data_IF_924054688369
#
_entry.id   IF_924054688369
#
_cell.length_a   1.000
_cell.length_b   1.000
_cell.length_c   1.000
_cell.angle_alpha   90.00
_cell.angle_beta   90.00
_cell.angle_gamma   90.00
#
_symmetry.space_group_name_H-M   'P 1'
#
loop_
_entity.id
_entity.type
_entity.pdbx_description
1 polymer ?
#
# COMPACT_ATOMS: atom_id res chain seq x y z
N UNK A 1 -12.47 -17.79 -9.20
CA UNK A 1 -12.69 -17.75 -7.56
C UNK A 1 -12.70 -18.76 -6.69
N UNK A 2 -13.41 -19.84 -7.22
CA UNK A 2 -13.66 -20.70 -6.33
C UNK A 2 -12.49 -21.51 -5.91
N UNK A 3 -11.70 -22.28 -7.10
CA UNK A 3 -10.93 -22.93 -7.15
C UNK A 3 -9.14 -22.30 -6.14
N UNK A 4 -9.39 -20.76 -6.61
CA UNK A 4 -8.34 -20.26 -5.82
C UNK A 4 -8.80 -20.19 -4.20
N UNK A 5 -10.06 -20.22 -3.85
CA UNK A 5 -10.92 -19.78 -2.19
C UNK A 5 -10.54 -21.83 -1.81
N UNK A 6 -10.56 -22.33 -2.66
CA UNK A 6 -10.33 -23.84 -2.44
C UNK A 6 -8.50 -24.42 -1.93
N UNK A 7 -7.89 -23.57 -3.17
CA UNK A 7 -6.81 -23.97 -2.95
C UNK A 7 -5.84 -23.01 -1.40
N UNK A 8 -6.56 -21.95 -1.01
CA UNK A 8 -6.27 -21.40 -0.01
C UNK A 8 -6.76 -22.12 1.30
N UNK A 9 -7.82 -22.76 1.53
CA UNK A 9 -7.97 -24.15 2.24
C UNK A 9 -7.42 -25.10 2.40
N UNK A 10 -6.91 -25.26 1.29
CA UNK A 10 -6.29 -26.45 1.05
C UNK A 10 -4.30 -26.39 1.93
N UNK A 11 -3.96 -24.85 1.76
CA UNK A 11 -2.64 -24.30 2.18
C UNK A 11 -2.96 -24.63 3.55
N UNK A 12 -4.01 -23.50 4.22
CA UNK A 12 -4.65 -23.78 5.47
C UNK A 12 -4.29 -25.02 6.24
N UNK A 13 -5.17 -25.85 5.76
CA UNK A 13 -4.43 -27.58 6.36
C UNK A 13 -3.52 -27.58 6.32
N UNK A 14 -2.38 -27.83 4.89
CA UNK A 14 -1.08 -27.65 4.75
C UNK A 14 -0.87 -27.33 5.84
N UNK A 15 -0.42 -26.05 6.31
CA UNK A 15 0.02 -25.23 7.83
C UNK A 15 -0.52 -26.10 8.90
N UNK A 16 -1.80 -26.20 8.99
CA UNK A 16 -1.82 -26.72 10.34
C UNK A 16 -1.52 -28.47 10.34
N UNK A 17 -1.13 -28.72 9.78
CA UNK A 17 -0.22 -30.07 9.68
C UNK A 17 1.33 -30.08 9.72
N UNK A 18 1.57 -28.99 9.57
CA UNK A 18 3.13 -28.29 9.24
C UNK A 18 3.30 -28.12 10.95
N UNK A 19 2.40 -27.46 11.24
CA UNK A 19 2.14 -27.01 13.16
C UNK A 19 2.38 -28.89 13.76
N UNK A 20 2.04 -29.54 13.53
CA UNK A 20 1.84 -30.51 14.38
C UNK A 20 3.57 -31.23 14.93
N UNK A 21 3.59 -31.75 15.87
CA UNK A 21 5.26 -31.74 16.39
C UNK A 21 5.50 -33.61 16.19
N UNK A 22 4.56 -34.23 15.48
CA UNK A 22 4.76 -35.57 14.72
C UNK A 22 5.28 -35.55 13.24
N UNK A 23 5.19 -34.60 12.94
CA UNK A 23 5.78 -34.28 11.35
C UNK A 23 7.51 -34.16 11.37
N UNK A 24 7.63 -35.09 10.84
CA UNK A 24 9.90 -34.91 10.79
C UNK A 24 9.89 -33.30 9.40
N UNK A 25 11.11 -32.73 10.25
CA UNK A 25 11.56 -31.61 9.32
C UNK A 25 12.25 -31.53 7.99
N UNK A 26 12.96 -32.52 8.09
CA UNK A 26 13.53 -32.86 6.44
C UNK A 26 12.99 -33.81 5.20
N UNK A 27 11.59 -34.43 5.87
CA UNK A 27 11.13 -35.42 4.64
C UNK A 27 9.61 -34.70 4.66
N UNK A 28 8.95 -34.97 5.66
CA UNK A 28 7.26 -34.53 6.02
C UNK A 28 7.08 -33.03 5.63
N UNK A 29 7.60 -31.95 6.01
CA UNK A 29 7.39 -30.71 6.08
C UNK A 29 8.03 -30.27 4.87
N UNK A 30 8.94 -30.69 4.26
CA UNK A 30 9.88 -30.38 2.91
C UNK A 30 8.60 -30.91 1.95
N UNK A 31 8.17 -31.80 2.24
CA UNK A 31 6.74 -31.98 1.13
C UNK A 31 5.30 -31.19 1.06
N UNK A 32 5.38 -31.25 2.27
CA UNK A 32 4.52 -29.76 2.17
C UNK A 32 4.56 -29.13 2.26
N UNK A 33 5.86 -28.23 2.02
CA UNK A 33 6.40 -26.96 1.66
C UNK A 33 6.38 -27.04 0.58
N UNK A 34 6.62 -28.02 -0.66
CA UNK A 34 6.77 -28.62 -1.95
C UNK A 34 4.98 -28.15 -2.70
N UNK A 35 4.05 -28.50 -1.51
CA UNK A 35 2.72 -28.83 -2.44
C UNK A 35 1.63 -27.19 -2.10
N UNK A 36 2.84 -26.74 -0.99
CA UNK A 36 2.61 -25.07 -0.45
C UNK A 36 3.13 -24.50 -1.41
N UNK A 37 3.95 -24.43 -2.65
CA UNK A 37 4.46 -23.56 -3.36
C UNK A 37 4.06 -24.35 -5.32
N UNK A 38 3.26 -25.28 -5.02
CA UNK A 38 2.72 -25.71 -6.29
C UNK A 38 1.27 -24.53 -6.38
N UNK A 39 0.77 -25.11 -5.20
CA UNK A 39 -0.38 -24.26 -4.85
C UNK A 39 -0.50 -22.62 -4.92
N UNK A 40 0.84 -22.12 -4.58
CA UNK A 40 0.92 -20.81 -4.83
C UNK A 40 1.13 -20.53 -6.15
N UNK A 41 2.01 -21.17 -6.92
CA UNK A 41 2.18 -21.27 -8.34
C UNK A 41 1.14 -20.99 -9.45
N UNK A 42 0.10 -22.41 -8.67
CA UNK A 42 -1.37 -22.19 -9.37
C UNK A 42 -2.24 -21.07 -9.35
N UNK A 43 -1.91 -20.57 -7.99
CA UNK A 43 -2.60 -19.09 -7.78
C UNK A 43 -2.18 -18.07 -8.95
N UNK A 44 -0.73 -18.07 -9.28
CA UNK A 44 -0.27 -17.07 -9.50
C UNK A 44 -0.47 -16.99 -11.29
N UNK A 45 -0.66 -18.54 -11.41
CA UNK A 45 -0.98 -18.76 -13.06
C UNK A 45 -2.87 -18.35 -13.02
N UNK A 46 -3.49 -18.91 -12.35
CA UNK A 46 -4.88 -18.34 -12.42
C UNK A 46 -5.27 -16.41 -12.41
N UNK A 47 -4.16 -15.96 -11.57
CA UNK A 47 -4.46 -14.89 -11.35
C UNK A 47 -4.10 -13.68 -12.49
N UNK A 48 -2.98 -14.47 -13.28
CA UNK A 48 -2.25 -13.98 -14.51
C UNK A 48 -3.30 -14.17 -15.45
N UNK A 49 -4.05 -15.60 -15.59
CA UNK A 49 -4.44 -16.22 -16.77
C UNK A 49 -5.88 -15.33 -16.85
N UNK A 50 -6.48 -14.69 -15.01
CA UNK A 50 -8.35 -14.48 -15.24
C UNK A 50 -8.17 -12.93 -16.23
N UNK A 51 -8.98 -13.17 -16.78
CA UNK A 51 -9.51 -11.54 -17.86
C UNK A 51 -10.92 -12.02 -18.20
N UNK A 52 -11.09 -10.85 -18.24
CA UNK A 52 -12.98 -10.29 -18.73
C UNK A 52 -12.48 -9.36 -19.70
N UNK A 53 -13.00 -9.74 -21.32
CA UNK A 53 -13.02 -8.75 -22.29
C UNK A 53 -11.66 -8.14 -22.28
N UNK A 54 -10.17 -8.79 -22.38
CA UNK A 54 -9.19 -8.42 -22.60
C UNK A 54 -8.47 -7.38 -21.05
N UNK A 55 -9.70 -7.21 -19.83
CA UNK A 55 -9.30 -6.51 -18.98
C UNK A 55 -8.68 -7.75 -17.93
N UNK A 56 -7.25 -7.89 -17.14
CA UNK A 56 -6.86 -9.00 -15.85
C UNK A 56 -7.86 -7.99 -14.89
N UNK A 57 -8.24 -9.33 -13.97
CA UNK A 57 -9.05 -9.28 -13.28
C UNK A 57 -8.57 -9.03 -11.55
N UNK A 58 -6.96 -10.05 -11.69
CA UNK A 58 -6.65 -10.22 -10.60
C UNK A 58 -4.95 -9.96 -10.24
N UNK A 59 -4.95 -9.23 -10.79
CA UNK A 59 -3.61 -8.49 -11.28
C UNK A 59 -3.08 -7.07 -10.30
N UNK A 60 -4.29 -6.85 -9.59
CA UNK A 60 -4.38 -5.81 -8.59
C UNK A 60 -4.76 -4.26 -9.67
N UNK A 61 -4.07 -4.74 -10.85
CA UNK A 61 -4.65 -2.99 -11.90
C UNK A 61 -6.28 -2.68 -11.84
N UNK A 62 -7.42 -3.38 -10.83
CA UNK A 62 -8.26 -2.95 -10.71
C UNK A 62 -8.90 -2.40 -9.52
N UNK A 63 -7.62 -2.60 -8.96
CA UNK A 63 -7.81 -2.13 -7.35
C UNK A 63 -7.38 -0.93 -7.07
N UNK A 64 -6.07 -0.44 -8.03
CA UNK A 64 -5.70 0.78 -7.90
C UNK A 64 -6.10 1.82 -9.45
N UNK A 65 -7.21 1.96 -9.12
CA UNK A 65 -7.72 3.19 -10.92
C UNK A 65 -6.40 3.94 -11.51
N UNK A 66 -5.46 3.11 -11.89
CA UNK A 66 -4.06 3.73 -12.92
C UNK A 66 -5.43 4.49 -14.03
N UNK A 67 -5.47 6.00 -14.12
CA UNK A 67 -6.10 6.53 -15.22
C UNK A 67 -5.13 6.96 -15.67
N UNK A 68 -4.90 5.86 -17.19
CA UNK A 68 -4.13 5.94 -17.96
C UNK A 68 -4.73 7.22 -19.20
N UNK A 69 -4.20 8.55 -18.91
CA UNK A 69 -4.50 9.49 -20.19
C UNK A 69 -3.72 9.14 -21.39
N UNK A 70 -3.55 8.98 -22.34
CA UNK A 70 -2.62 8.79 -22.89
C UNK A 70 -2.67 9.56 -24.15
N UNK A 71 -3.70 10.67 -24.48
CA UNK A 71 -3.69 11.73 -25.98
C UNK A 71 -4.80 12.98 -25.46
N UNK A 72 -5.12 14.06 -25.36
CA UNK A 72 -6.21 14.49 -25.03
C UNK A 72 -5.90 15.57 -26.17
N UNK A 73 -6.76 16.07 -26.84
CA UNK A 73 -7.20 17.28 -28.05
C UNK A 73 -8.53 17.78 -27.62
N UNK A 74 -8.24 19.61 -27.04
CA UNK A 74 -8.65 20.49 -26.47
C UNK A 74 -8.46 21.61 -27.51
N UNK A 75 -9.89 22.77 -28.08
CA UNK A 75 -9.59 23.77 -28.67
C UNK A 75 -9.00 23.26 -29.81
N UNK A 76 -8.81 22.46 -30.61
CA UNK A 76 -8.01 21.82 -31.82
C UNK A 76 -6.55 21.49 -31.67
N UNK A 77 -6.07 21.45 -30.06
CA UNK A 77 -5.02 21.70 -30.08
C UNK A 77 -4.16 20.19 -28.95
N UNK A 78 -3.61 19.07 -29.66
CA UNK A 78 -2.91 18.18 -28.51
C UNK A 78 -2.60 18.45 -27.61
N UNK A 79 -3.21 18.06 -26.11
CA UNK A 79 -2.36 18.49 -24.78
C UNK A 79 -1.39 17.53 -24.52
N UNK A 80 -0.71 17.63 -23.58
CA UNK A 80 0.09 16.50 -22.78
C UNK A 80 -0.56 16.35 -21.12
N UNK A 81 -1.08 15.12 -21.08
CA UNK A 81 -1.62 15.19 -19.75
C UNK A 81 -0.08 15.25 -18.95
N UNK A 82 -0.44 15.34 -17.92
CA UNK A 82 0.73 15.10 -16.64
C UNK A 82 0.08 14.60 -15.47
N UNK A 83 0.82 13.10 -15.07
CA UNK A 83 0.21 12.37 -14.09
C UNK A 83 0.85 13.00 -12.61
N UNK A 84 0.08 13.21 -12.01
CA UNK A 84 0.72 13.43 -10.39
C UNK A 84 0.27 12.22 -9.42
N UNK A 85 1.26 11.36 -9.53
CA UNK A 85 1.04 10.16 -8.50
C UNK A 85 0.36 10.49 -7.59
N UNK A 86 0.00 8.87 -7.00
CA UNK A 86 -1.07 9.23 -5.36
C UNK A 86 0.14 9.02 -4.60
N UNK A 87 -0.20 9.54 -3.54
CA UNK A 87 1.15 9.25 -2.20
C UNK A 87 0.29 8.51 -1.08
N UNK A 88 0.98 7.57 -0.24
CA UNK A 88 0.74 7.27 1.07
C UNK A 88 0.45 8.35 1.81
N UNK A 89 -0.68 8.12 3.15
CA UNK A 89 -0.91 9.20 4.10
C UNK A 89 0.33 8.79 5.10
N UNK A 90 0.97 10.06 5.49
CA UNK A 90 2.20 10.29 6.55
C UNK A 90 1.79 10.36 8.21
N UNK A 91 2.42 9.87 8.98
CA UNK A 91 2.10 10.20 10.51
C UNK A 91 3.66 10.05 11.05
N UNK A 92 3.92 11.65 11.65
CA UNK A 92 5.27 11.49 12.34
C UNK A 92 4.80 11.75 13.34
N UNK A 93 6.18 11.05 14.23
CA UNK A 93 6.04 11.14 15.72
C UNK A 93 7.90 11.37 16.19
N UNK A 94 7.72 12.12 17.65
CA UNK A 94 9.15 12.56 18.30
C UNK A 94 9.66 11.57 19.45
N UNK A 95 10.63 10.58 19.24
CA UNK A 95 10.90 10.29 20.20
C UNK A 95 11.25 11.06 21.65
N UNK A 96 11.05 10.14 22.48
CA UNK A 96 11.27 10.67 24.13
C UNK A 96 12.98 10.27 24.16
N UNK A 97 13.68 11.47 25.11
CA UNK A 97 15.09 10.73 25.54
C UNK A 97 14.46 9.20 26.41
N UNK A 98 15.88 7.89 26.41
CA UNK A 98 15.78 6.98 26.85
C UNK A 98 16.85 6.94 27.54
N UNK A 99 16.77 6.34 28.74
CA UNK A 99 18.51 5.49 29.15
C UNK A 99 18.96 4.34 28.20
N UNK A 100 20.23 4.84 28.05
CA UNK A 100 21.28 3.81 27.61
C UNK A 100 21.48 2.09 27.51
N UNK A 101 21.14 1.34 26.52
CA UNK A 101 21.43 0.43 26.79
C UNK A 101 20.10 -0.09 27.79
N UNK A 102 18.88 0.41 28.13
CA UNK A 102 17.92 0.08 28.29
C UNK A 102 16.60 -0.47 27.59
N UNK A 103 15.84 -2.11 27.90
CA UNK A 103 15.18 -2.31 26.93
C UNK A 103 14.07 -1.59 27.03
N UNK A 104 13.18 -1.00 26.19
CA UNK A 104 11.87 -0.38 26.45
C UNK A 104 10.78 -1.40 25.15
N UNK A 105 9.68 -1.38 25.52
CA UNK A 105 8.57 -1.32 24.63
C UNK A 105 7.81 -0.87 24.31
N UNK A 106 7.78 -0.86 22.73
CA UNK A 106 6.77 0.32 22.13
C UNK A 106 5.41 -0.33 21.85
N UNK A 107 4.40 -0.08 21.93
CA UNK A 107 2.80 0.06 21.51
C UNK A 107 2.89 0.74 20.96
N UNK A 108 2.43 0.13 19.41
CA UNK A 108 1.87 1.04 18.29
C UNK A 108 0.56 0.77 17.82
N UNK A 109 -0.71 1.66 17.48
CA UNK A 109 -1.59 1.80 17.02
C UNK A 109 -1.54 1.95 15.89
N UNK A 110 -2.43 1.25 14.79
CA UNK A 110 -2.64 1.89 13.44
C UNK A 110 -4.05 1.42 13.06
N UNK A 111 -4.37 2.02 12.28
CA UNK A 111 -6.08 1.58 11.18
C UNK A 111 -5.26 0.81 9.69
N UNK A 112 -5.85 0.24 9.43
CA UNK A 112 -5.00 -0.39 7.76
C UNK A 112 -6.12 -0.01 6.98
N UNK A 113 -5.88 -0.02 5.79
CA UNK A 113 -6.68 0.49 4.74
C UNK A 113 -7.91 0.14 4.88
N UNK A 114 -8.60 -1.12 5.43
CA UNK A 114 -9.98 -1.46 5.78
C UNK A 114 -10.29 -0.43 6.45
N UNK A 115 -9.56 0.31 7.61
CA UNK A 115 -10.32 0.85 8.68
C UNK A 115 -10.13 -0.18 10.20
N UNK A 116 -9.80 -1.08 10.03
CA UNK A 116 -9.31 -2.11 10.87
C UNK A 116 -7.97 -1.67 11.79
N UNK A 117 -8.70 -1.66 13.12
CA UNK A 117 -7.41 -1.37 14.25
C UNK A 117 -6.73 -2.62 14.59
N UNK A 118 -4.81 -2.30 14.69
CA UNK A 118 -4.35 -3.35 15.03
C UNK A 118 -3.24 -2.40 16.01
N UNK A 119 -2.60 -3.46 16.96
CA UNK A 119 -1.93 -3.20 18.16
C UNK A 119 -1.07 -3.97 17.94
N UNK A 120 0.72 -3.37 18.17
CA UNK A 120 2.28 -4.27 17.40
C UNK A 120 2.91 -3.89 18.64
N UNK A 121 3.18 -4.93 19.84
CA UNK A 121 4.83 -4.11 20.69
C UNK A 121 5.61 -4.79 19.59
N UNK A 122 6.22 -3.30 19.77
CA UNK A 122 7.67 -3.71 19.38
C UNK A 122 8.95 -2.94 20.46
N UNK A 123 9.84 -4.12 20.77
CA UNK A 123 10.88 -3.70 21.56
C UNK A 123 12.09 -3.31 21.07
N UNK A 124 12.89 -2.45 21.65
CA UNK A 124 14.29 -1.58 21.46
C UNK A 124 14.60 -1.30 22.58
N UNK A 125 16.49 -1.24 22.39
CA UNK A 125 17.34 -1.22 23.20
C UNK A 125 17.50 0.64 22.73
N UNK A 126 16.82 1.16 24.29
CA UNK A 126 17.48 3.09 24.10
C UNK A 126 18.77 3.23 24.28
N UNK A 127 19.23 4.39 23.43
CA UNK A 127 19.94 5.05 22.85
C UNK A 127 20.80 6.58 23.68
N UNK A 128 21.80 6.59 23.74
CA UNK A 128 22.30 7.70 24.86
C UNK A 128 21.48 8.52 25.50
N UNK A 129 20.13 8.51 25.82
CA UNK A 129 19.78 9.34 26.51
C UNK A 129 18.74 10.99 25.97
N UNK A 130 19.34 11.22 24.51
CA UNK A 130 18.86 11.98 23.37
C UNK A 130 18.02 11.42 22.38
N UNK A 131 16.82 12.02 22.21
CA UNK A 131 16.32 12.07 21.49
C UNK A 131 16.14 11.40 19.97
N UNK A 132 17.34 12.62 19.68
CA UNK A 132 17.81 12.20 18.20
C UNK A 132 18.69 10.61 17.95
N UNK A 133 19.43 10.12 18.71
CA UNK A 133 19.96 8.78 18.58
C UNK A 133 18.76 7.47 19.06
N UNK A 134 17.41 7.69 20.08
CA UNK A 134 16.97 6.97 20.79
C UNK A 134 16.00 7.00 19.30
N UNK A 135 15.59 7.96 18.17
CA UNK A 135 14.79 7.66 17.15
C UNK A 135 15.17 7.06 16.30
N UNK A 136 16.76 6.66 16.41
CA UNK A 136 17.30 5.78 15.14
C UNK A 136 17.28 4.64 15.72
N UNK A 137 17.33 4.14 17.15
CA UNK A 137 16.91 2.93 17.80
C UNK A 137 15.59 2.52 17.72
N UNK A 138 14.93 3.15 17.55
CA UNK A 138 13.29 2.75 17.52
C UNK A 138 12.97 2.73 16.11
N UNK A 139 13.40 3.31 15.02
CA UNK A 139 12.96 3.55 13.85
C UNK A 139 13.79 2.06 13.07
N UNK A 140 14.94 1.64 13.77
CA UNK A 140 15.48 0.20 13.47
C UNK A 140 14.37 -0.99 14.16
N UNK A 141 13.84 -0.87 15.05
CA UNK A 141 13.19 -1.52 16.09
C UNK A 141 11.90 -1.88 14.88
N UNK A 142 10.99 -0.78 14.37
CA UNK A 142 10.02 -0.30 14.02
C UNK A 142 10.18 -1.22 12.67
N UNK A 143 11.32 -1.08 12.05
CA UNK A 143 11.54 -1.21 10.82
C UNK A 143 11.51 -2.91 10.55
N UNK A 144 12.10 -3.24 11.68
CA UNK A 144 12.37 -4.88 11.87
C UNK A 144 11.17 -5.61 11.98
N UNK A 145 10.23 -5.34 12.61
CA UNK A 145 8.85 -5.95 12.62
C UNK A 145 8.44 -6.34 11.67
N UNK A 146 7.79 -7.26 11.00
CA UNK A 146 7.61 -7.64 9.49
C UNK A 146 6.30 -7.37 9.45
N UNK A 147 5.05 -6.71 10.24
CA UNK A 147 3.81 -6.40 10.63
C UNK A 147 3.75 -5.24 10.41
N UNK A 148 4.60 -4.01 10.85
CA UNK A 148 4.64 -2.61 10.50
C UNK A 148 5.34 -2.17 9.19
N UNK A 149 6.47 -2.78 8.63
CA UNK A 149 7.14 -2.62 7.61
C UNK A 149 6.40 -3.18 6.17
N UNK A 150 5.59 -4.19 6.53
CA UNK A 150 4.54 -4.66 5.33
C UNK A 150 3.43 -3.35 5.27
N UNK A 151 3.38 -2.49 6.18
CA UNK A 151 2.29 -1.84 6.21
C UNK A 151 2.53 -0.40 5.49
N UNK A 152 4.08 0.09 6.53
CA UNK A 152 4.64 1.22 6.19
C UNK A 152 6.17 1.39 5.85
N UNK A 153 6.39 2.30 5.64
CA UNK A 153 7.78 2.73 5.01
C UNK A 153 8.30 4.07 6.68
N UNK A 154 9.18 3.26 7.10
CA UNK A 154 9.46 4.05 8.31
C UNK A 154 11.41 4.76 8.01
N UNK A 155 10.62 5.84 8.36
CA UNK A 155 11.85 6.62 8.21
C UNK A 155 12.01 7.59 9.35
N UNK A 156 13.52 7.74 9.79
CA UNK A 156 13.89 8.77 10.83
C UNK A 156 15.10 10.23 10.28
N UNK A 157 14.16 11.17 10.89
CA UNK A 157 15.42 12.18 10.32
C UNK A 157 16.40 12.53 11.35
N UNK A 158 17.48 12.41 10.40
CA UNK A 158 19.10 12.14 11.32
C UNK A 158 19.60 13.34 12.25
N UNK A 159 18.29 14.72 11.81
CA UNK A 159 18.95 15.59 12.63
C UNK A 159 18.26 16.05 13.99
N UNK A 160 17.11 15.27 14.13
CA UNK A 160 16.30 15.91 14.93
C UNK A 160 15.34 14.30 15.98
N UNK A 161 16.09 13.23 15.29
CA UNK A 161 15.66 11.66 15.70
C UNK A 161 13.55 11.43 15.13
N UNK A 162 13.55 12.83 14.59
CA UNK A 162 11.84 12.44 14.20
C UNK A 162 11.66 11.39 12.75
N UNK A 163 10.83 10.61 14.18
CA UNK A 163 9.91 9.10 12.57
C UNK A 163 8.98 9.64 12.04
N UNK A 164 9.62 9.10 11.09
CA UNK A 164 7.99 9.06 9.90
C UNK A 164 7.45 8.04 9.14
N UNK A 165 6.40 7.53 9.72
CA UNK A 165 5.68 6.62 9.35
C UNK A 165 4.96 6.70 7.93
N UNK A 166 5.05 6.10 6.45
CA UNK A 166 4.44 6.34 5.35
C UNK A 166 3.73 5.27 5.02
N UNK A 167 2.16 5.22 4.86
CA UNK A 167 1.55 4.26 4.34
C UNK A 167 2.15 3.51 3.08
N UNK A 168 2.25 2.90 2.48
CA UNK A 168 2.66 1.86 1.09
C UNK A 168 1.58 1.59 0.68
N UNK A 169 -0.06 1.82 1.03
CA UNK A 169 -0.77 1.85 -0.17
C UNK A 169 -1.24 3.67 0.42
N UNK A 170 -1.40 3.41 -1.40
CA UNK A 170 -1.48 5.29 -1.76
C UNK A 170 -2.90 5.39 -1.58
N UNK A 171 -3.28 6.65 -1.83
CA UNK A 171 -4.53 7.43 -1.86
C UNK A 171 -5.01 7.73 -0.26
N UNK A 172 -6.28 8.30 -0.43
CA UNK A 172 -7.10 8.55 1.22
C UNK A 172 -6.96 7.20 2.01
N UNK A 173 -7.32 6.19 0.90
CA UNK A 173 -7.63 5.05 2.43
C UNK A 173 -6.35 4.26 2.92
N UNK A 174 -5.02 4.76 2.51
CA UNK A 174 -4.46 4.56 3.31
C UNK A 174 -4.09 4.38 4.63
N UNK A 175 -2.66 2.76 5.17
CA UNK A 175 -2.88 2.81 6.73
C UNK A 175 -2.53 4.39 7.33
N UNK A 176 -3.13 4.14 8.21
CA UNK A 176 -3.07 5.36 9.44
C UNK A 176 -2.16 5.32 10.81
N UNK A 177 -1.47 5.78 11.26
CA UNK A 177 -0.69 5.52 12.87
C UNK A 177 -1.87 6.49 13.75
N UNK A 178 -2.35 5.60 14.85
CA UNK A 178 -2.99 5.72 15.40
C UNK A 178 -2.11 6.87 16.74
N UNK A 179 -1.64 5.96 17.55
CA UNK A 179 -0.60 6.21 18.51
C UNK A 179 0.78 5.58 18.63
N UNK A 180 1.34 5.89 19.83
CA UNK A 180 2.66 5.16 20.14
C UNK A 180 2.58 5.55 21.52
N UNK A 181 3.26 4.44 22.08
CA UNK A 181 3.53 4.57 23.55
C UNK A 181 4.63 4.22 23.97
N UNK A 182 5.52 4.50 24.47
CA UNK A 182 6.76 3.96 25.06
C UNK A 182 6.92 3.62 26.47
N UNK A 183 7.17 2.67 26.95
CA UNK A 183 6.82 2.52 28.36
C UNK A 183 5.89 3.29 28.87
N UNK A 184 5.64 3.91 29.87
CA UNK A 184 5.02 4.23 30.30
C UNK A 184 4.65 5.96 29.92
N UNK A 185 4.82 6.10 28.83
CA UNK A 185 5.23 7.22 28.03
C UNK A 185 4.21 7.66 26.73
N UNK A 186 2.63 8.29 26.50
CA UNK A 186 2.41 7.98 25.28
C UNK A 186 3.25 9.04 24.28
N UNK A 187 3.45 8.80 23.34
CA UNK A 187 4.61 9.98 22.37
C UNK A 187 3.07 10.69 21.69
N UNK A 188 4.01 12.09 21.38
CA UNK A 188 3.08 12.63 20.18
C UNK A 188 2.99 12.10 19.24
N UNK A 189 1.89 11.61 18.21
CA UNK A 189 1.74 11.62 17.49
C UNK A 189 1.42 12.63 16.48
N UNK A 190 1.53 13.41 15.53
CA UNK A 190 1.28 14.11 14.44
C UNK A 190 0.54 13.01 13.49
N UNK A 191 -1.11 13.09 14.03
CA UNK A 191 -1.49 12.00 12.70
C UNK A 191 -1.83 12.74 11.58
N UNK A 192 -1.78 12.12 10.43
CA UNK A 192 -1.58 12.13 9.43
C UNK A 192 -0.82 13.83 9.15
N UNK A 193 -0.34 14.16 8.50
CA UNK A 193 0.82 15.60 8.37
C UNK A 193 0.36 15.88 7.25
N UNK A 194 0.17 14.69 6.77
CA UNK A 194 -0.14 14.91 5.13
C UNK A 194 -0.71 13.74 4.79
N UNK A 195 -2.27 13.64 4.25
CA UNK A 195 -3.39 13.04 3.97
C UNK A 195 -2.65 12.58 2.58
N UNK A 196 -3.06 10.84 2.53
CA UNK A 196 -2.58 10.29 0.91
C UNK A 196 -3.30 10.77 0.42
N UNK A 197 -3.03 11.22 -0.76
CA UNK A 197 -3.45 11.28 -2.24
C UNK A 197 -3.52 10.54 -3.28
N UNK A 198 -4.95 10.63 -4.02
CA UNK A 198 -5.26 9.64 -5.13
C UNK A 198 -4.35 9.96 -6.43
N UNK A 199 -4.14 9.36 -6.76
CA UNK A 199 -3.68 9.66 -8.38
C UNK A 199 -4.53 10.67 -9.41
N UNK A 200 -3.59 11.88 -9.90
CA UNK A 200 -4.05 12.48 -10.32
C UNK A 200 -3.60 13.12 -11.92
N UNK A 201 -4.73 12.94 -13.05
CA UNK A 201 -4.55 13.28 -14.28
C UNK A 201 -4.80 14.87 -14.42
N UNK A 202 -4.08 15.72 -15.19
CA UNK A 202 -4.04 16.73 -15.38
C UNK A 202 -4.16 17.07 -16.86
N UNK A 203 -4.87 17.62 -17.55
CA UNK A 203 -4.51 17.94 -18.52
C UNK A 203 -4.56 19.27 -18.78
N UNK A 204 -3.23 20.06 -19.28
CA UNK A 204 -2.86 20.85 -18.78
C UNK A 204 -3.74 22.50 -19.81
N UNK A 205 -3.90 23.01 -19.01
CA UNK A 205 -5.17 24.24 -19.56
C UNK A 205 -5.20 25.03 -20.79
N UNK A 206 -5.87 25.20 -21.65
CA UNK A 206 -6.16 25.51 -22.64
C UNK A 206 -7.60 25.90 -22.82
N UNK A 207 -8.25 26.41 -24.40
CA UNK A 207 -9.37 26.48 -24.40
C UNK A 207 -10.56 25.20 -24.46
N UNK A 208 -11.90 25.80 -23.65
CA UNK A 208 -12.58 24.31 -23.48
C UNK A 208 -12.81 23.65 -24.79
N UNK A 209 -13.06 22.32 -24.30
CA UNK A 209 -13.46 21.59 -24.92
C UNK A 209 -14.61 21.94 -26.44
N UNK A 210 -14.47 21.67 -27.68
CA UNK A 210 -15.11 21.42 -28.92
C UNK A 210 -15.65 20.60 -29.30
N UNK A 211 -16.51 20.51 -30.00
CA UNK A 211 -17.09 19.21 -30.93
C UNK A 211 -15.96 18.97 -31.79
N UNK A 212 -15.91 17.86 -32.02
CA UNK A 212 -14.67 16.71 -32.71
C UNK A 212 -13.15 16.63 -31.85
N UNK A 213 -13.24 17.30 -30.69
CA UNK A 213 -12.10 17.18 -29.84
C UNK A 213 -11.77 15.90 -29.09
N UNK A 214 -11.07 15.08 -28.42
CA UNK A 214 -11.43 13.97 -28.32
C UNK A 214 -10.18 13.78 -26.60
N UNK A 215 -10.34 12.51 -26.06
CA UNK A 215 -9.82 12.06 -25.12
C UNK A 215 -9.59 10.84 -24.75
N UNK A 216 -8.34 10.21 -24.66
CA UNK A 216 -7.85 9.08 -24.70
C UNK A 216 -7.87 8.23 -23.27
N UNK A 217 -8.84 7.85 -22.78
CA UNK A 217 -8.05 7.78 -21.45
C UNK A 217 -8.54 5.57 -21.00
N UNK A 218 -7.58 5.11 -20.26
CA UNK A 218 -7.84 3.79 -20.41
C UNK A 218 -7.48 2.89 -22.04
N UNK A 219 -7.15 3.73 -23.21
CA UNK A 219 -6.69 3.30 -24.21
C UNK A 219 -8.13 3.15 -24.79
N UNK A 220 -9.11 3.66 -24.36
CA UNK A 220 -10.27 4.20 -25.35
C UNK A 220 -10.42 5.86 -25.33
N UNK A 221 -10.85 6.02 -26.67
CA UNK A 221 -10.86 7.17 -27.02
C UNK A 221 -12.11 7.95 -26.70
N UNK A 222 -12.58 9.01 -26.31
CA UNK A 222 -14.12 9.60 -26.21
C UNK A 222 -13.95 11.09 -26.79
N UNK A 223 -15.21 11.09 -27.61
CA UNK A 223 -14.90 12.32 -28.83
C UNK A 223 -16.44 13.33 -27.81
N UNK A 224 -15.58 14.89 -27.40
CA UNK A 224 -16.43 15.62 -27.60
C UNK A 224 -17.42 16.41 -28.88
N UNK A 225 -18.64 16.16 -28.26
CA UNK A 225 -19.93 16.25 -29.24
C UNK A 225 -20.93 17.63 -29.08
N UNK A 226 -20.91 18.32 -29.80
CA UNK A 226 -21.95 19.71 -30.03
C UNK A 226 -23.19 20.06 -28.78
N UNK A 227 -23.70 18.78 -28.76
CA UNK A 227 -24.95 18.64 -28.41
C UNK A 227 -25.45 17.14 -27.41
N UNK A 228 -26.11 17.39 -26.45
CA UNK A 228 -26.16 16.08 -24.90
C UNK A 228 -26.80 15.16 -26.17
N UNK A 229 -27.87 15.01 -26.75
CA UNK A 229 -28.68 14.83 -27.83
C UNK A 229 -28.39 13.37 -28.84
N UNK A 230 -26.91 13.86 -28.77
CA UNK A 230 -25.50 12.79 -29.78
C UNK A 230 -25.36 11.95 -28.81
N UNK A 231 -25.53 10.83 -29.13
CA UNK A 231 -24.67 9.75 -28.15
C UNK A 231 -23.21 9.45 -28.71
N UNK A 232 -22.22 9.51 -28.11
CA UNK A 232 -20.73 9.21 -28.48
C UNK A 232 -20.86 7.86 -29.25
N UNK A 233 -20.40 8.44 -30.47
CA UNK A 233 -19.74 6.91 -31.26
C UNK A 233 -18.90 6.77 -30.77
N UNK A 234 -18.47 5.65 -29.84
CA UNK A 234 -17.69 4.21 -29.63
C UNK A 234 -17.35 3.38 -30.37
N UNK A 235 -15.87 4.13 -30.88
CA UNK A 235 -15.14 3.02 -31.52
C UNK A 235 -15.18 1.98 -31.14
N UNK A 236 -15.61 1.00 -31.30
CA UNK A 236 -15.26 -0.21 -30.34
C UNK A 236 -13.46 -1.25 -30.32
#
# INVERSE_FOLDING_TARGET
>A
LQEVHDMLNRMDSLATQSANGTYDNEVDRANLQKEVTALKSEIDRIADSSNFNGLKLLDGSLGEGKIDVSAAKFGGATKTPTVTAATGAASTFTPDAATAAKEYTMKVEYLDASGKSHTVDVKYTGDNGAAKDNGAAMQKALAANSELSSVFDIAVNAADGKITMTSKVTGEKGAKLISVNSGDKTLTVDVATTAGTNEKVTVGAGADPVAGDTLTINGKTYEFVASADKAPTTDG
#
